data_IF_963611841080
#
_entry.id   IF_963611841080
#
_cell.length_a   1.000
_cell.length_b   1.000
_cell.length_c   1.000
_cell.angle_alpha   90.00
_cell.angle_beta   90.00
_cell.angle_gamma   90.00
#
_symmetry.space_group_name_H-M   'P 1'
#
loop_
_entity.id
_entity.type
_entity.pdbx_description
1 polymer ?
#
# COMPACT_ATOMS: atom_id res chain seq x y z
N UNK A 1 16.30 7.20 -17.78
CA UNK A 1 16.18 7.19 -16.56
C UNK A 1 14.87 6.43 -16.35
N UNK A 2 15.07 6.00 -14.65
CA UNK A 2 13.84 5.58 -14.37
C UNK A 2 12.80 6.16 -13.83
N UNK A 3 11.72 6.36 -13.66
CA UNK A 3 10.56 7.53 -13.22
C UNK A 3 10.80 7.59 -11.94
N UNK A 4 11.10 7.07 -11.06
CA UNK A 4 11.25 7.13 -9.89
C UNK A 4 12.73 7.00 -9.00
N UNK A 5 13.62 7.34 -9.97
CA UNK A 5 14.92 7.54 -9.50
C UNK A 5 15.12 7.52 -7.88
N UNK A 6 14.60 8.40 -7.03
CA UNK A 6 14.75 8.17 -5.59
C UNK A 6 14.46 7.00 -4.83
N UNK A 7 13.43 6.37 -5.63
CA UNK A 7 12.75 4.83 -4.81
C UNK A 7 13.61 3.37 -5.28
N UNK A 8 13.34 2.87 -4.24
CA UNK A 8 13.75 1.43 -5.01
C UNK A 8 13.20 0.20 -3.91
N UNK A 9 12.49 -0.58 -4.40
CA UNK A 9 11.93 -1.82 -3.99
C UNK A 9 12.51 -2.85 -3.44
N UNK A 10 12.22 -3.14 -2.20
CA UNK A 10 13.41 -4.51 -1.82
C UNK A 10 12.29 -5.67 -1.15
N UNK A 11 12.43 -6.91 -1.76
CA UNK A 11 11.44 -7.93 -2.11
C UNK A 11 11.68 -9.10 -1.54
N UNK A 12 11.39 -9.76 -0.66
CA UNK A 12 11.29 -11.45 -0.48
C UNK A 12 9.98 -12.26 -0.25
N UNK A 13 10.44 -13.29 -0.41
CA UNK A 13 9.14 -13.84 -0.54
C UNK A 13 8.99 -14.97 0.64
N UNK A 14 8.25 -14.34 1.57
CA UNK A 14 7.97 -15.19 2.72
C UNK A 14 7.34 -16.27 3.14
N UNK A 15 6.82 -16.90 3.87
CA UNK A 15 5.83 -17.70 3.90
C UNK A 15 5.13 -17.37 5.95
N UNK A 16 3.99 -17.29 5.65
CA UNK A 16 3.37 -17.18 7.26
C UNK A 16 1.92 -17.64 7.10
N UNK A 17 1.81 -18.67 7.97
CA UNK A 17 0.48 -19.46 8.75
C UNK A 17 -0.70 -19.97 7.03
N UNK A 18 -0.37 -19.35 6.06
CA UNK A 18 -1.21 -19.35 5.02
C UNK A 18 -0.51 -19.26 3.57
N UNK A 19 -0.73 -20.24 2.36
CA UNK A 19 -0.24 -21.11 1.85
C UNK A 19 -0.31 -20.24 0.28
N UNK A 20 -0.93 -19.01 0.09
CA UNK A 20 -1.39 -17.86 -0.67
C UNK A 20 0.03 -17.54 -0.90
N UNK A 21 0.62 -17.07 -2.14
CA UNK A 21 1.36 -16.46 -2.36
C UNK A 21 1.79 -14.99 -1.67
N UNK A 22 3.21 -14.84 -0.64
CA UNK A 22 3.32 -13.52 -0.20
C UNK A 22 4.73 -13.06 -0.72
N UNK A 23 4.74 -11.33 -0.32
CA UNK A 23 5.59 -10.53 -0.51
C UNK A 23 5.92 -9.56 0.72
N UNK A 24 6.82 -10.00 1.29
CA UNK A 24 7.25 -8.56 2.26
C UNK A 24 8.31 -8.29 1.53
N UNK A 25 9.02 -6.98 2.20
CA UNK A 25 9.92 -6.11 1.65
C UNK A 25 10.15 -4.57 2.35
N UNK A 26 10.65 -3.68 1.41
CA UNK A 26 10.79 -2.50 1.86
C UNK A 26 10.79 -1.23 0.55
N UNK A 27 9.94 -0.24 0.96
CA UNK A 27 10.22 0.65 0.00
C UNK A 27 11.51 1.62 0.29
N UNK A 28 12.32 1.31 -0.02
CA UNK A 28 13.58 2.64 0.18
C UNK A 28 13.44 3.83 -0.38
N UNK A 29 13.90 5.06 0.42
CA UNK A 29 13.71 6.60 -0.51
C UNK A 29 15.35 7.03 -0.05
N UNK A 30 15.39 7.85 -0.99
CA UNK A 30 17.19 8.37 -1.27
C UNK A 30 17.64 9.22 -0.03
N UNK A 31 16.07 9.65 1.20
CA UNK A 31 16.58 10.39 2.45
C UNK A 31 16.47 9.86 3.22
N UNK A 32 17.02 8.01 3.33
CA UNK A 32 17.05 7.29 4.20
C UNK A 32 15.13 6.82 5.11
N UNK A 33 14.14 6.78 3.83
CA UNK A 33 13.40 6.21 5.00
C UNK A 33 12.92 4.99 4.02
N UNK A 34 12.65 3.89 5.30
CA UNK A 34 12.37 2.44 4.80
C UNK A 34 10.95 2.07 5.08
N UNK A 35 10.38 1.98 4.33
CA UNK A 35 8.83 1.74 4.68
C UNK A 35 8.55 0.28 4.63
N UNK A 36 8.09 -0.77 5.66
CA UNK A 36 7.96 -2.06 5.07
C UNK A 36 6.74 -2.35 4.81
N UNK A 37 6.48 -3.29 4.47
CA UNK A 37 5.42 -3.61 3.78
C UNK A 37 5.46 -5.59 3.37
N UNK A 38 4.01 -5.60 3.82
CA UNK A 38 3.65 -7.20 3.92
C UNK A 38 2.31 -7.19 2.83
N UNK A 39 2.47 -7.88 1.57
CA UNK A 39 1.57 -8.87 0.28
C UNK A 39 1.52 -9.82 0.50
N UNK A 40 -0.16 -10.69 0.63
CA UNK A 40 -0.71 -11.41 0.41
C UNK A 40 -1.86 -11.56 -0.38
N UNK A 41 -1.68 -12.67 -1.84
CA UNK A 41 -2.37 -12.93 -2.45
C UNK A 41 -3.70 -12.82 -2.08
N UNK A 42 -4.66 -12.76 -2.74
CA UNK A 42 -6.11 -13.01 -2.81
C UNK A 42 -6.33 -14.99 -2.56
N UNK A 43 -7.13 -15.74 -2.08
CA UNK A 43 -7.21 -16.90 -1.37
C UNK A 43 -8.32 -17.77 -3.19
N UNK A 44 -8.92 -16.84 -3.48
CA UNK A 44 -9.87 -17.11 -4.43
C UNK A 44 -9.57 -16.13 -5.08
N UNK A 45 -8.27 -15.84 -6.37
CA UNK A 45 -7.75 -15.07 -7.44
C UNK A 45 -8.69 -15.81 -8.55
N UNK A 46 -8.63 -14.46 -9.18
CA UNK A 46 -9.27 -14.60 -11.00
C UNK A 46 -8.67 -13.28 -11.42
N UNK A 47 -8.61 -12.56 -12.67
CA UNK A 47 -8.28 -11.68 -13.32
C UNK A 47 -8.76 -10.15 -12.94
N UNK A 48 -10.19 -10.27 -12.75
CA UNK A 48 -10.18 -8.97 -12.20
C UNK A 48 -9.77 -8.86 -10.25
N UNK A 49 -9.21 -9.40 -9.72
CA UNK A 49 -9.15 -9.89 -8.33
C UNK A 49 -8.69 -8.66 -7.81
N UNK A 50 -8.89 -7.62 -7.41
CA UNK A 50 -8.46 -6.14 -6.88
C UNK A 50 -7.70 -6.25 -5.86
N UNK A 51 -6.74 -5.04 -5.61
CA UNK A 51 -5.59 -5.01 -4.66
C UNK A 51 -6.42 -4.10 -3.91
N UNK A 52 -6.03 -4.29 -2.27
CA UNK A 52 -6.25 -3.30 -1.22
C UNK A 52 -5.42 -3.00 -0.17
N UNK A 53 -4.80 -1.58 -0.15
CA UNK A 53 -3.76 -0.78 0.42
C UNK A 53 -4.61 -0.78 1.76
N UNK A 54 -3.92 -0.99 2.61
CA UNK A 54 -4.33 -1.47 4.53
C UNK A 54 -3.57 -0.72 5.46
N UNK A 55 -4.02 0.54 5.81
CA UNK A 55 -3.08 1.47 6.88
C UNK A 55 -4.13 1.37 8.18
N UNK A 56 -3.35 1.06 9.50
CA UNK A 56 -3.90 1.41 10.97
C UNK A 56 -3.31 2.74 11.06
N UNK A 57 -4.33 3.31 11.53
CA UNK A 57 -4.15 4.64 12.27
C UNK A 57 -3.09 5.01 13.52
N UNK A 58 -3.41 5.31 14.96
CA UNK A 58 -2.89 6.29 16.23
C UNK A 58 -2.69 7.35 16.00
N UNK A 59 -1.59 8.16 15.51
CA UNK A 59 -0.57 8.09 14.23
C UNK A 59 0.64 7.23 14.78
N UNK A 60 1.12 5.90 14.38
CA UNK A 60 2.10 5.24 14.58
C UNK A 60 1.90 3.60 15.22
N UNK A 61 1.02 3.58 15.13
CA UNK A 61 0.45 2.02 15.01
C UNK A 61 0.63 1.03 13.88
N UNK A 62 1.32 0.29 13.88
CA UNK A 62 1.68 -0.88 12.90
C UNK A 62 0.51 -1.67 12.01
N UNK A 63 0.22 -1.36 10.84
CA UNK A 63 -0.25 -2.53 10.14
C UNK A 63 -0.66 -3.77 10.00
N UNK A 64 0.45 -4.19 11.16
CA UNK A 64 0.33 -5.43 11.49
C UNK A 64 -1.09 -6.16 12.51
N UNK A 65 -1.40 -4.82 12.92
CA UNK A 65 -2.26 -4.55 13.39
C UNK A 65 -3.40 -5.28 12.90
N UNK A 66 -4.04 -5.15 11.68
CA UNK A 66 -4.50 -5.43 10.70
C UNK A 66 -4.10 -6.94 10.35
N UNK A 67 -2.93 -7.13 9.83
CA UNK A 67 -2.60 -8.10 9.61
C UNK A 67 -2.93 -9.44 10.13
N UNK A 68 -2.66 -9.46 11.73
CA UNK A 68 -2.34 -10.18 12.63
C UNK A 68 -3.30 -10.06 13.92
N UNK A 69 -4.32 -9.56 13.61
CA UNK A 69 -5.30 -8.98 14.77
C UNK A 69 -6.87 -8.63 14.20
N UNK A 70 -7.04 -8.31 12.69
CA UNK A 70 -8.37 -8.36 12.85
C UNK A 70 -8.46 -8.71 11.57
N UNK A 71 -8.21 -8.36 9.85
CA UNK A 71 -8.60 -8.61 9.06
C UNK A 71 -7.83 -9.43 7.91
N UNK A 72 -6.23 -9.38 8.45
CA UNK A 72 -5.44 -10.43 7.39
C UNK A 72 -5.29 -12.24 7.33
N UNK A 73 -4.99 -12.76 6.66
CA UNK A 73 -4.56 -14.08 6.22
C UNK A 73 -4.64 -14.74 7.47
N UNK A 74 -3.69 -13.93 8.30
CA UNK A 74 -3.30 -15.18 9.41
C UNK A 74 -3.53 -14.23 11.29
N UNK A 75 -3.44 -14.97 11.96
CA UNK A 75 -4.25 -14.56 13.58
C UNK A 75 -2.82 -15.02 14.37
N UNK A 76 -2.57 -14.30 15.54
CA UNK A 76 -2.15 -14.37 16.47
C UNK A 76 -2.76 -15.49 17.00
N UNK A 77 -2.21 -17.05 17.44
CA UNK A 77 -2.44 -17.63 18.87
C UNK A 77 -1.85 -18.26 19.84
N UNK A 78 -1.75 -17.30 20.36
CA UNK A 78 -0.73 -17.70 21.50
C UNK A 78 0.47 -17.77 20.88
N UNK A 79 1.41 -18.77 21.43
CA UNK A 79 3.14 -18.48 20.37
C UNK A 79 3.21 -18.67 19.56
N UNK A 80 2.02 -18.85 18.12
CA UNK A 80 1.88 -19.48 16.93
C UNK A 80 0.91 -18.47 15.81
N UNK A 81 0.71 -18.39 14.74
CA UNK A 81 0.26 -17.90 13.64
C UNK A 81 -0.99 -18.83 13.02
N UNK A 82 -1.56 -18.89 13.46
CA UNK A 82 -2.84 -19.61 12.92
C UNK A 82 -3.85 -19.12 11.37
N UNK A 83 -4.13 -19.84 10.40
CA UNK A 83 -5.27 -18.91 9.21
C UNK A 83 -6.36 -18.61 10.05
N UNK A 84 -6.87 -17.21 9.36
CA UNK A 84 -7.86 -16.89 9.87
C UNK A 84 -9.63 -16.92 9.20
N UNK A 85 -9.76 -17.44 9.24
CA UNK A 85 -11.07 -18.40 8.07
C UNK A 85 -12.25 -16.75 7.80
N UNK A 86 -11.94 -15.51 8.39
CA UNK A 86 -12.57 -14.69 8.04
C UNK A 86 -11.56 -13.36 7.57
N UNK A 87 -10.43 -13.86 6.93
CA UNK A 87 -9.37 -12.74 6.25
C UNK A 87 -10.22 -12.31 4.94
N UNK A 88 -9.61 -11.04 5.17
CA UNK A 88 -10.85 -10.15 3.66
C UNK A 88 -9.41 -10.67 2.35
N UNK A 89 -8.58 -11.40 2.76
CA UNK A 89 -7.76 -11.64 1.35
C UNK A 89 -8.83 -12.99 1.25
N UNK A 90 -9.77 -13.13 1.12
CA UNK A 90 -10.41 -14.27 0.32
C UNK A 90 -10.83 -13.85 -0.47
N UNK A 91 -11.07 -12.36 -1.13
CA UNK A 91 -11.47 -11.54 -1.78
C UNK A 91 -10.86 -10.48 -2.30
N UNK A 92 -9.74 -10.35 -1.94
CA UNK A 92 -8.66 -9.03 -2.31
C UNK A 92 -7.25 -9.63 -2.26
N UNK A 93 -6.30 -8.99 -3.05
CA UNK A 93 -5.07 -8.96 -2.31
C UNK A 93 -4.48 -7.65 -1.62
N UNK A 94 -4.07 -8.13 -0.60
CA UNK A 94 -3.90 -7.21 0.51
C UNK A 94 -2.48 -6.29 0.76
N UNK A 95 -2.29 -5.18 0.29
CA UNK A 95 -0.93 -4.65 1.31
C UNK A 95 -1.21 -4.65 2.31
N UNK A 96 -0.51 -4.50 3.72
CA UNK A 96 -0.15 -4.16 4.54
C UNK A 96 1.39 -2.92 5.02
N UNK A 97 0.80 -2.12 5.63
CA UNK A 97 2.24 -1.02 5.43
C UNK A 97 2.42 0.15 6.43
N UNK A 98 3.66 -0.69 7.16
CA UNK A 98 3.75 0.30 8.75
C UNK A 98 4.10 1.93 8.00
N UNK A 99 3.32 2.87 8.16
CA UNK A 99 3.38 3.83 8.21
C UNK A 99 2.97 4.98 9.23
N UNK A 100 3.81 6.06 9.92
CA UNK A 100 4.93 6.76 8.91
C UNK A 100 6.06 5.97 9.13
N UNK A 101 7.29 6.25 9.15
CA UNK A 101 8.53 5.94 9.49
C UNK A 101 8.44 5.83 10.81
N UNK A 102 9.37 4.70 11.45
CA UNK A 102 9.73 4.04 13.07
C UNK A 102 8.70 3.67 13.53
N UNK A 103 7.12 3.77 12.68
CA UNK A 103 6.25 2.51 13.18
C UNK A 103 6.67 0.98 12.78
N UNK A 104 6.47 0.01 13.89
CA UNK A 104 6.97 -1.18 13.60
C UNK A 104 8.11 -1.95 13.05
N UNK A 105 8.02 -2.15 11.74
CA UNK A 105 9.29 -2.66 10.93
C UNK A 105 10.20 -1.67 9.88
N UNK A 106 9.08 -0.27 9.95
CA UNK A 106 9.83 0.37 9.17
C UNK A 106 10.39 1.86 10.40
N UNK A 107 11.68 1.95 9.64
CA UNK A 107 12.91 2.75 9.83
C UNK A 107 12.88 4.11 9.34
N UNK A 108 13.74 5.13 9.80
CA UNK A 108 14.22 6.05 9.11
C UNK A 108 14.40 7.41 9.55
N UNK A 109 14.39 8.45 8.70
CA UNK A 109 14.61 9.69 8.90
C UNK A 109 12.89 10.08 9.05
N UNK A 110 12.24 10.94 9.77
CA UNK A 110 10.85 11.49 10.26
C UNK A 110 10.21 11.83 9.20
N UNK A 111 9.19 11.61 9.09
CA UNK A 111 8.00 12.42 8.03
C UNK A 111 6.97 13.14 8.49
N UNK A 112 7.32 14.13 8.28
CA UNK A 112 6.26 15.18 9.28
C UNK A 112 4.62 15.61 8.90
N UNK A 113 4.67 15.26 7.54
CA UNK A 113 2.78 15.33 7.19
C UNK A 113 2.61 14.12 6.58
N UNK A 114 1.44 14.08 6.70
CA UNK A 114 0.38 12.83 5.63
C UNK A 114 0.43 13.19 3.92
N UNK A 115 1.13 14.30 3.71
CA UNK A 115 0.53 14.49 2.33
C UNK A 115 2.54 13.92 1.78
N UNK A 116 3.10 14.02 2.59
CA UNK A 116 4.93 13.50 2.42
C UNK A 116 4.57 12.02 2.40
N UNK A 117 4.03 11.78 3.39
CA UNK A 117 3.63 10.51 3.01
C UNK A 117 2.59 9.49 1.90
N UNK A 118 1.70 10.73 1.51
CA UNK A 118 1.02 10.35 0.23
C UNK A 118 2.05 9.74 -0.67
N UNK A 119 3.22 11.23 -1.20
CA UNK A 119 3.84 10.47 -2.26
C UNK A 119 4.55 9.29 -1.67
N UNK A 120 5.05 8.98 -0.23
CA UNK A 120 5.85 7.54 -0.49
C UNK A 120 4.92 6.71 -0.67
N UNK A 121 3.96 6.63 -0.76
CA UNK A 121 2.82 5.18 -0.79
C UNK A 121 2.25 5.26 -1.98
N UNK A 122 2.63 6.61 -2.90
CA UNK A 122 2.25 6.30 -4.60
C UNK A 122 3.38 5.63 -4.63
N UNK A 123 4.56 5.88 -4.86
CA UNK A 123 5.57 5.49 -5.32
C UNK A 123 5.63 3.87 -4.77
N UNK A 124 5.46 3.87 -3.51
CA UNK A 124 5.17 1.86 -3.27
C UNK A 124 4.40 0.99 -4.43
N UNK A 125 3.50 1.67 -4.50
CA UNK A 125 2.56 1.48 -5.39
C UNK A 125 2.81 1.62 -7.00
N UNK A 126 3.63 2.27 -7.38
CA UNK A 126 3.82 2.31 -8.71
C UNK A 126 5.17 1.18 -9.13
N UNK A 127 6.00 1.13 -7.90
CA UNK A 127 7.20 0.11 -7.53
C UNK A 127 6.54 -1.15 -7.83
N UNK A 128 5.58 -1.69 -7.01
CA UNK A 128 5.15 -2.64 -7.02
C UNK A 128 3.95 -2.96 -8.34
N UNK A 129 3.27 -1.79 -9.23
CA UNK A 129 2.46 -2.74 -9.68
C UNK A 129 3.80 -2.35 -11.08
N UNK A 130 5.36 -1.88 -10.77
CA UNK A 130 6.33 -2.24 -12.02
C UNK A 130 7.25 -3.60 -12.05
N UNK A 131 7.20 -3.98 -10.84
CA UNK A 131 7.78 -5.75 -10.11
C UNK A 131 6.95 -6.60 -10.10
N UNK A 132 5.47 -6.53 -10.22
CA UNK A 132 4.33 -7.49 -10.33
C UNK A 132 3.32 -6.76 -11.41
N UNK A 133 4.02 -7.12 -12.67
CA UNK A 133 2.85 -6.58 -13.50
C UNK A 133 1.53 -7.06 -13.74
N UNK A 134 1.32 -8.49 -13.12
CA UNK A 134 0.59 -9.31 -13.00
C UNK A 134 -0.87 -8.57 -12.03
N UNK A 135 -0.34 -7.63 -11.54
CA UNK A 135 -1.56 -7.27 -10.63
C UNK A 135 -2.09 -5.70 -10.84
N UNK A 136 -1.01 -5.24 -12.13
CA UNK A 136 -1.07 -3.88 -12.42
C UNK A 136 -2.60 -3.21 -12.96
N UNK A 137 -3.21 -4.51 -13.43
CA UNK A 137 -4.58 -3.87 -13.82
C UNK A 137 -5.54 -4.31 -13.11
N UNK A 138 -5.60 -4.63 -11.86
CA UNK A 138 -6.45 -4.81 -10.78
C UNK A 138 -6.71 -3.54 -10.41
N UNK A 139 -8.23 -3.17 -9.54
CA UNK A 139 -8.57 -2.40 -9.42
C UNK A 139 -7.98 -1.78 -7.76
N UNK A 140 -7.46 -0.66 -7.55
CA UNK A 140 -7.05 -0.71 -6.66
C UNK A 140 -8.00 -0.09 -4.84
N UNK A 141 -8.05 -0.16 -4.19
CA UNK A 141 -8.63 0.12 -2.96
C UNK A 141 -7.74 0.94 -1.73
N UNK A 142 -7.92 2.05 -1.33
CA UNK A 142 -7.39 2.68 -0.43
C UNK A 142 -7.90 2.68 0.94
N UNK A 143 -7.83 1.42 1.95
CA UNK A 143 -8.40 0.99 3.04
C UNK A 143 -8.02 1.44 4.61
N UNK A 144 -8.32 1.87 5.47
CA UNK A 144 -7.47 1.95 6.88
C UNK A 144 -8.72 2.16 7.92
N UNK A 145 -8.08 2.42 8.86
CA UNK A 145 -9.10 3.02 10.40
C UNK A 145 -8.20 4.10 11.08
N UNK A 146 -8.81 4.28 12.32
CA UNK A 146 -8.85 5.42 12.94
C UNK A 146 -8.17 6.76 12.60
N UNK A 147 -6.92 6.90 12.94
CA UNK A 147 -6.09 7.96 12.67
C UNK A 147 -5.78 7.95 10.70
N UNK A 148 -5.80 6.79 10.10
CA UNK A 148 -6.29 6.73 8.66
C UNK A 148 -7.58 7.21 7.89
N UNK A 149 -8.41 8.23 9.34
CA UNK A 149 -9.28 9.13 8.14
C UNK A 149 -8.52 9.89 7.40
N UNK A 150 -7.14 10.14 8.41
CA UNK A 150 -6.33 10.93 7.50
C UNK A 150 -5.76 10.32 6.33
N UNK A 151 -5.04 9.69 6.70
CA UNK A 151 -3.97 9.26 5.49
C UNK A 151 -4.35 8.59 3.94
N UNK A 152 -5.97 7.91 4.85
CA UNK A 152 -6.65 7.26 3.27
C UNK A 152 -7.54 8.51 2.41
N UNK A 153 -7.74 9.55 2.73
CA UNK A 153 -8.12 10.43 1.48
C UNK A 153 -6.78 11.67 1.35
N UNK A 154 -5.74 11.45 2.25
CA UNK A 154 -4.59 11.86 1.34
C UNK A 154 -3.92 11.53 0.60
N UNK A 155 -3.76 10.15 0.77
CA UNK A 155 -2.75 9.31 -0.36
C UNK A 155 -4.18 8.91 -1.50
N UNK A 156 -5.27 9.15 -1.62
CA UNK A 156 -6.80 9.10 -2.34
C UNK A 156 -6.40 10.47 -3.20
N UNK A 157 -6.14 11.46 -2.69
CA UNK A 157 -5.97 12.68 -2.97
C UNK A 157 -4.53 12.74 -4.22
N UNK A 158 -3.60 12.41 -3.49
CA UNK A 158 -2.41 12.13 -4.52
C UNK A 158 -2.26 11.59 -5.63
N UNK A 159 -2.64 9.94 -5.54
CA UNK A 159 -3.52 9.44 -6.54
C UNK A 159 -4.04 10.20 -7.97
N UNK A 160 -5.09 10.34 -7.19
CA UNK A 160 -6.01 11.10 -8.05
C UNK A 160 -5.01 12.14 -8.88
N UNK A 161 -4.68 13.20 -8.60
CA UNK A 161 -4.37 14.71 -8.92
C UNK A 161 -3.23 13.95 -10.19
N UNK A 162 -2.13 13.14 -9.73
CA UNK A 162 -1.01 12.01 -10.32
C UNK A 162 -1.62 11.48 -11.79
N UNK A 163 -3.02 10.96 -11.35
CA UNK A 163 -3.48 10.05 -12.44
C UNK A 163 -3.98 11.25 -13.79
N UNK A 164 -4.79 12.33 -13.82
CA UNK A 164 -4.87 13.53 -13.85
C UNK A 164 -4.28 14.03 -14.59
N UNK A 165 -3.17 14.25 -14.00
CA UNK A 165 -1.84 14.64 -15.01
C UNK A 165 -1.12 14.34 -15.53
N UNK A 166 -1.29 12.74 -15.62
CA UNK A 166 -1.03 11.95 -16.16
C UNK A 166 -1.52 11.96 -17.84
N UNK A 167 -2.73 12.02 -17.61
CA UNK A 167 -3.70 11.44 -18.56
C UNK A 167 -3.38 12.49 -19.53
N UNK A 168 -3.93 13.90 -19.03
CA UNK A 168 -3.47 15.25 -19.92
C UNK A 168 -1.91 15.34 -20.22
N UNK A 169 -0.95 15.23 -19.73
CA UNK A 169 0.13 15.62 -20.53
C UNK A 169 0.28 13.75 -21.62
N UNK A 170 -0.34 13.12 -21.29
CA UNK A 170 -0.08 11.62 -22.54
C UNK A 170 -1.14 12.21 -23.78
N UNK A 171 -2.21 12.87 -23.24
CA UNK A 171 -2.81 13.64 -24.56
C UNK A 171 -2.40 14.23 -25.28
N UNK A 172 -1.85 15.33 -24.61
CA UNK A 172 -1.06 16.38 -25.07
C UNK A 172 0.44 16.21 -25.56
N UNK A 173 0.77 14.57 -25.83
CA UNK A 173 2.29 14.28 -26.28
C UNK A 173 3.30 14.46 -25.31
N UNK A 174 3.28 15.14 -24.38
CA UNK A 174 4.17 15.89 -23.40
C UNK A 174 4.71 15.11 -22.44
N UNK A 175 4.10 13.48 -22.79
CA UNK A 175 5.37 12.32 -21.48
C UNK A 175 6.23 12.12 -21.72
N UNK A 176 7.58 12.70 -20.82
CA UNK A 176 9.11 11.92 -21.26
C UNK A 176 9.10 10.40 -20.95
N UNK A 177 9.94 10.22 -21.63
CA UNK A 177 10.31 8.31 -21.26
C UNK A 177 10.33 8.07 -19.91
N UNK A 178 10.44 8.72 -19.10
CA UNK A 178 10.68 8.50 -17.80
C UNK A 178 9.24 7.88 -17.10
N UNK A 179 7.92 9.19 -17.50
CA UNK A 179 6.95 9.52 -17.58
C UNK A 179 6.19 8.42 -17.95
N UNK A 180 6.18 7.72 -19.02
CA UNK A 180 5.76 6.91 -19.98
C UNK A 180 5.98 5.27 -19.38
N UNK A 181 6.50 5.36 -18.72
CA UNK A 181 6.83 3.88 -17.63
C UNK A 181 6.24 4.14 -16.21
N UNK A 182 5.48 5.19 -16.03
CA UNK A 182 4.65 5.25 -14.80
C UNK A 182 3.08 4.93 -15.18
N UNK A 183 2.61 4.24 -13.86
CA UNK A 183 1.36 3.98 -13.88
C UNK A 183 -0.11 4.46 -14.01
N UNK A 184 -0.97 4.54 -14.59
CA UNK A 184 -1.88 5.06 -14.49
C UNK A 184 -2.80 4.49 -13.11
N UNK A 185 -2.64 4.17 -11.68
CA UNK A 185 -3.30 3.79 -11.00
C UNK A 185 -4.89 3.70 -10.49
N UNK A 186 -5.20 2.45 -10.48
CA UNK A 186 -6.33 2.59 -11.25
C UNK A 186 -7.73 2.63 -9.51
N UNK A 187 -7.33 3.49 -8.89
CA UNK A 187 -7.97 4.01 -7.80
C UNK A 187 -10.23 4.20 -7.93
N UNK A 188 -10.17 2.87 -7.56
CA UNK A 188 -11.81 2.35 -7.88
C UNK A 188 -12.45 2.95 -6.45
N UNK A 189 -12.13 2.83 -5.13
CA UNK A 189 -12.71 3.25 -3.81
C UNK A 189 -12.06 3.59 -2.76
N UNK A 190 -11.95 4.24 -1.68
CA UNK A 190 -11.85 4.74 -0.30
C UNK A 190 -12.59 3.67 0.48
N UNK A 191 -12.01 3.22 2.04
CA UNK A 191 -12.69 2.96 2.70
C UNK A 191 -12.17 3.59 4.10
N UNK A 192 -12.97 3.91 5.29
CA UNK A 192 -12.27 4.45 6.30
C UNK A 192 -13.29 3.84 7.63
N UNK A 193 -12.37 2.76 8.20
CA UNK A 193 -13.25 2.10 9.58
C UNK A 193 -13.02 3.13 10.89
N UNK A 194 -14.10 3.45 11.62
CA UNK A 194 -13.60 4.56 12.99
C UNK A 194 -13.28 5.13 12.60
N UNK A 195 -13.25 6.35 11.58
CA UNK A 195 -11.91 7.63 11.46
C UNK A 195 -11.91 8.53 12.44
N UNK A 196 -10.33 9.10 12.10
CA UNK A 196 -10.74 10.34 12.93
C UNK A 196 -10.61 11.25 11.41
N UNK A 197 -11.26 11.90 11.22
CA UNK A 197 -11.94 12.63 10.21
C UNK A 197 -11.99 14.45 10.21
N UNK A 198 -12.85 14.28 11.27
CA UNK A 198 -13.50 15.77 11.76
C UNK A 198 -13.08 15.71 12.85
N UNK A 199 -12.32 16.77 13.51
CA UNK A 199 -11.77 16.50 15.45
C UNK A 199 -12.72 17.21 15.50
N UNK A 200 -13.60 18.12 14.95
CA UNK A 200 -14.56 19.21 15.65
C UNK A 200 -16.22 19.20 15.92
#
# INVERSE_FOLDING_TARGET
MPALPNYQLRVKQPNLCDNVTQYSGYLDTSEDKHFFFWFFEARNKHDETPIMLWLNGGPGCSSFTGLLMELGPCRVDGNRTVRNPHAWNDRAHIIFVDQPTNVGFSYGSDVFTSLAAGADMVALLQLFYTEFPQYARSELHIFGESYAGHYVPAIAKTIHEMNVEHKERQQQGLLSIAEQQLHVLPLASIGIGNGFVDPL
#
